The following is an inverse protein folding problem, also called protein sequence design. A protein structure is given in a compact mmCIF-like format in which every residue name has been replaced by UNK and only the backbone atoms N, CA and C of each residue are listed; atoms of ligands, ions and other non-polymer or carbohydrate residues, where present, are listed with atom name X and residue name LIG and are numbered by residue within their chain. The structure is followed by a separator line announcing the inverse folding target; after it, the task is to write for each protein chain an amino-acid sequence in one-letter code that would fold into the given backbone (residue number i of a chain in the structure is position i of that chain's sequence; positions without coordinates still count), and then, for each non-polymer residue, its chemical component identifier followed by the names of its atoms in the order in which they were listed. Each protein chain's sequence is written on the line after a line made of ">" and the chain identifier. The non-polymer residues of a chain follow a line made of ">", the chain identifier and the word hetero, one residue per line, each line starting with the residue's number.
data_IF_788137783709
#
_entry.id   IF_788137783709
#
_cell.length_a   1.000
_cell.length_b   1.000
_cell.length_c   1.000
_cell.angle_alpha   90.00
_cell.angle_beta   90.00
_cell.angle_gamma   90.00
#
_symmetry.space_group_name_H-M   'P 1'
#
loop_
_entity.id
_entity.type
_entity.pdbx_description
1 polymer ?
#
# COMPACT_ATOMS: atom_id res chain seq x y z
N UNK A 1 9.14 -21.17 22.06
CA UNK A 1 10.30 -21.55 21.36
C UNK A 1 9.79 -21.50 19.94
N UNK A 2 9.69 -20.31 18.40
CA UNK A 2 9.38 -21.12 17.38
C UNK A 2 9.74 -22.54 16.84
N UNK A 3 8.78 -22.72 16.25
CA UNK A 3 9.19 -23.75 15.05
C UNK A 3 9.25 -23.60 13.75
N UNK A 4 10.74 -23.68 13.47
CA UNK A 4 10.06 -23.57 11.94
C UNK A 4 8.97 -23.62 11.06
N UNK A 5 9.00 -23.47 9.92
CA UNK A 5 7.45 -23.83 8.85
C UNK A 5 8.37 -24.60 7.68
N UNK A 6 8.93 -25.45 7.65
CA UNK A 6 8.81 -25.26 5.64
C UNK A 6 8.33 -24.65 4.76
N UNK A 7 9.31 -24.28 3.59
CA UNK A 7 8.89 -23.57 2.94
C UNK A 7 7.82 -24.31 1.77
N UNK A 8 7.99 -25.72 1.29
CA UNK A 8 7.08 -26.47 0.67
C UNK A 8 5.96 -26.39 1.22
N UNK A 9 5.53 -25.57 2.40
CA UNK A 9 4.04 -26.25 2.78
C UNK A 9 3.42 -25.14 2.20
N UNK A 10 4.08 -24.22 1.00
CA UNK A 10 3.15 -23.38 0.52
C UNK A 10 2.59 -24.13 -0.56
N UNK A 11 3.19 -25.08 -1.28
CA UNK A 11 2.39 -25.50 -2.29
C UNK A 11 1.32 -26.35 -2.11
N UNK A 12 1.24 -26.76 -0.66
CA UNK A 12 -0.18 -27.14 -0.26
C UNK A 12 -1.34 -25.64 -0.64
N UNK A 13 -1.27 -24.81 -0.65
CA UNK A 13 -2.09 -23.92 -0.82
C UNK A 13 -3.14 -23.55 -2.03
N UNK A 14 -2.82 -24.91 -2.82
CA UNK A 14 -3.79 -25.01 -4.14
C UNK A 14 -3.32 -24.00 -5.23
N UNK A 15 -5.02 -23.33 -5.33
CA UNK A 15 -5.36 -21.96 -6.51
C UNK A 15 -4.26 -21.15 -6.05
N UNK A 16 -4.14 -20.74 -4.74
CA UNK A 16 -3.49 -19.50 -4.38
C UNK A 16 -1.98 -19.72 -4.64
N UNK A 17 -1.48 -20.92 -5.02
CA UNK A 17 0.03 -20.80 -5.50
C UNK A 17 0.17 -21.19 -6.88
N UNK A 18 -0.67 -22.02 -7.18
CA UNK A 18 -0.74 -21.82 -8.98
C UNK A 18 -1.05 -20.40 -9.15
N UNK A 19 -1.86 -19.22 -9.01
CA UNK A 19 -1.75 -18.11 -9.20
C UNK A 19 -0.94 -17.14 -9.17
N UNK A 20 -0.14 -17.77 -8.03
CA UNK A 20 1.02 -16.70 -7.75
C UNK A 20 2.10 -17.19 -8.87
N UNK A 21 2.71 -18.44 -8.78
CA UNK A 21 3.33 -18.70 -10.35
C UNK A 21 2.93 -18.90 -11.48
N UNK A 22 1.49 -18.44 -11.73
CA UNK A 22 1.27 -18.24 -13.16
C UNK A 22 1.60 -16.88 -13.18
N UNK A 23 1.38 -15.99 -12.05
CA UNK A 23 1.32 -14.46 -12.34
C UNK A 23 3.17 -14.06 -12.55
N UNK A 24 4.11 -14.62 -11.66
CA UNK A 24 5.02 -13.59 -11.37
C UNK A 24 6.45 -15.04 -12.51
N UNK A 25 6.18 -16.01 -12.47
CA UNK A 25 7.00 -16.98 -13.18
C UNK A 25 6.47 -16.52 -14.50
N UNK A 26 5.75 -16.95 -15.34
CA UNK A 26 4.97 -17.39 -16.48
C UNK A 26 4.51 -16.11 -17.35
N UNK A 27 4.83 -14.83 -16.20
CA UNK A 27 4.01 -13.10 -16.25
C UNK A 27 2.89 -12.97 -17.08
N UNK A 28 1.65 -14.29 -16.65
CA UNK A 28 0.42 -14.11 -17.25
C UNK A 28 -0.38 -12.75 -16.39
N UNK A 29 -1.66 -12.22 -17.50
CA UNK A 29 -2.19 -11.02 -16.40
C UNK A 29 -3.15 -11.50 -15.62
N UNK A 30 -3.76 -11.14 -14.54
CA UNK A 30 -4.52 -11.78 -13.85
C UNK A 30 -5.96 -11.70 -14.43
N UNK A 31 -6.20 -11.13 -15.72
CA UNK A 31 -7.12 -11.20 -16.54
C UNK A 31 -6.98 -12.84 -17.39
N UNK A 32 -5.85 -12.98 -17.65
CA UNK A 32 -5.70 -14.43 -18.48
C UNK A 32 -6.21 -15.70 -17.53
N UNK A 33 -5.39 -15.43 -16.41
CA UNK A 33 -5.64 -16.00 -15.32
C UNK A 33 -7.33 -16.64 -14.77
N UNK A 34 -7.73 -15.39 -14.91
CA UNK A 34 -9.20 -15.53 -14.16
C UNK A 34 -9.99 -16.23 -15.33
N UNK A 35 -9.73 -15.84 -16.35
CA UNK A 35 -10.50 -16.29 -17.66
C UNK A 35 -10.02 -18.20 -17.72
N UNK A 36 -8.74 -18.36 -17.64
CA UNK A 36 -8.63 -19.66 -17.70
C UNK A 36 -9.13 -20.96 -16.28
N UNK A 37 -9.36 -19.97 -14.90
CA UNK A 37 -9.67 -20.70 -13.61
C UNK A 37 -11.65 -20.59 -13.78
N UNK A 38 -11.84 -19.80 -14.77
CA UNK A 38 -13.18 -19.34 -15.11
C UNK A 38 -13.98 -18.77 -13.70
N UNK A 39 -13.14 -17.96 -13.13
CA UNK A 39 -13.56 -17.04 -11.96
C UNK A 39 -13.38 -15.52 -12.12
N UNK A 40 -13.84 -14.50 -11.54
CA UNK A 40 -13.78 -13.09 -11.66
C UNK A 40 -11.98 -12.67 -11.14
N UNK A 41 -11.66 -11.92 -11.45
CA UNK A 41 -10.36 -11.11 -11.77
C UNK A 41 -9.89 -10.46 -10.19
N UNK A 42 -11.29 -10.30 -9.91
CA UNK A 42 -11.26 -9.71 -8.22
C UNK A 42 -10.80 -11.17 -7.41
N UNK A 43 -11.33 -13.01 -7.94
CA UNK A 43 -11.04 -14.10 -6.93
C UNK A 43 -9.77 -14.21 -7.20
N UNK A 44 -8.77 -13.90 -8.59
CA UNK A 44 -7.49 -14.19 -8.82
C UNK A 44 -6.35 -12.92 -8.25
N UNK A 45 -6.43 -11.88 -7.77
CA UNK A 45 -6.32 -11.14 -7.06
C UNK A 45 -5.93 -11.35 -5.98
N UNK A 46 -7.31 -12.03 -5.22
CA UNK A 46 -7.32 -11.98 -3.61
C UNK A 46 -6.62 -13.29 -3.29
N UNK A 47 -6.81 -14.34 -4.64
CA UNK A 47 -5.76 -15.27 -4.30
C UNK A 47 -4.15 -15.00 -4.30
N UNK A 48 -3.57 -14.50 -5.01
CA UNK A 48 -2.70 -13.84 -5.24
C UNK A 48 -2.15 -12.96 -4.01
N UNK A 49 -2.72 -12.01 -3.30
CA UNK A 49 -2.44 -11.25 -2.26
C UNK A 49 -2.44 -12.10 -1.28
N UNK A 50 -3.40 -13.36 -0.86
CA UNK A 50 -3.58 -14.40 0.11
C UNK A 50 -1.96 -14.91 -0.15
N UNK A 51 -1.34 -15.16 -1.31
CA UNK A 51 -0.25 -16.07 -1.44
C UNK A 51 0.92 -15.21 -0.73
N UNK A 52 1.06 -13.93 -1.27
CA UNK A 52 2.42 -12.80 -0.55
C UNK A 52 2.31 -12.69 0.98
N UNK A 53 1.13 -12.86 1.18
CA UNK A 53 0.88 -12.82 2.92
C UNK A 53 1.54 -14.09 3.46
N UNK A 54 1.08 -15.30 2.53
CA UNK A 54 1.49 -16.45 3.46
C UNK A 54 3.37 -17.05 3.42
N UNK A 55 3.88 -16.20 1.79
CA UNK A 55 5.49 -15.65 1.73
C UNK A 55 5.79 -15.74 2.97
N UNK A 56 5.63 -13.96 3.04
CA UNK A 56 5.92 -12.93 3.64
C UNK A 56 5.47 -13.99 5.35
N UNK A 57 4.98 -14.15 5.85
CA UNK A 57 4.68 -14.47 7.03
C UNK A 57 5.65 -15.87 7.58
N UNK A 58 5.92 -16.41 6.46
CA UNK A 58 7.38 -17.58 6.54
C UNK A 58 8.40 -17.12 6.61
N UNK A 59 8.76 -15.75 5.41
CA UNK A 59 9.97 -15.68 5.67
C UNK A 59 10.54 -14.83 7.15
N UNK A 60 9.24 -14.21 7.69
CA UNK A 60 9.10 -13.60 9.35
C UNK A 60 9.98 -14.62 10.23
N UNK A 61 9.21 -15.98 10.19
CA UNK A 61 9.19 -16.53 11.19
C UNK A 61 10.63 -17.62 10.45
N UNK A 62 11.16 -18.13 9.75
CA UNK A 62 12.44 -18.48 9.47
C UNK A 62 13.41 -17.86 9.83
N UNK A 63 13.15 -16.18 9.27
CA UNK A 63 14.44 -15.28 9.64
C UNK A 63 14.03 -14.91 11.30
N UNK A 64 13.36 -15.18 11.56
CA UNK A 64 13.49 -14.83 13.18
C UNK A 64 14.39 -16.16 13.72
N UNK A 65 14.21 -17.32 13.53
CA UNK A 65 15.05 -18.64 13.71
C UNK A 65 16.02 -18.44 13.47
N UNK A 66 16.70 -18.17 12.40
CA UNK A 66 17.65 -18.25 12.07
C UNK A 66 18.81 -17.43 12.55
N UNK A 67 18.33 -15.92 13.04
CA UNK A 67 18.58 -14.84 13.86
C UNK A 67 19.25 -15.54 15.16
N UNK A 68 18.30 -16.48 15.51
CA UNK A 68 18.13 -16.83 17.09
C UNK A 68 17.22 -15.54 18.11
N UNK A 69 15.87 -15.55 17.06
CA UNK A 69 15.11 -14.29 18.26
C UNK A 69 14.32 -15.47 18.56
N UNK A 70 13.55 -15.13 20.18
CA UNK A 70 12.87 -15.60 20.84
C UNK A 70 11.16 -16.14 20.10
N UNK A 71 11.34 -14.76 19.06
CA UNK A 71 9.80 -14.79 19.05
C UNK A 71 9.90 -13.65 17.52
N UNK A 72 8.99 -13.61 16.50
CA UNK A 72 8.84 -13.32 15.65
C UNK A 72 8.26 -11.40 15.48
N UNK A 73 9.02 -10.90 16.38
CA UNK A 73 8.46 -9.26 17.04
C UNK A 73 9.73 -8.69 16.11
N UNK A 74 10.96 -9.37 15.43
CA UNK A 74 11.98 -7.79 15.30
C UNK A 74 11.49 -7.84 14.03
N UNK A 75 11.55 -8.96 13.21
CA UNK A 75 10.98 -9.40 11.88
C UNK A 75 9.31 -8.91 11.13
N UNK A 76 8.31 -9.06 12.23
CA UNK A 76 7.27 -8.20 11.76
C UNK A 76 7.30 -6.40 11.77
N UNK A 77 8.22 -6.07 13.19
CA UNK A 77 8.57 -4.79 12.92
C UNK A 77 9.23 -4.53 11.67
N UNK A 78 10.13 -4.91 11.16
CA UNK A 78 10.37 -4.74 9.50
C UNK A 78 9.26 -5.20 8.35
N UNK A 79 8.58 -5.72 8.79
CA UNK A 79 7.41 -6.19 7.67
C UNK A 79 6.22 -5.11 7.69
N UNK A 80 6.17 -4.86 8.88
CA UNK A 80 5.04 -3.31 9.32
C UNK A 80 5.80 -2.34 8.50
N UNK A 81 7.29 -1.98 8.62
CA UNK A 81 7.86 -0.71 8.39
C UNK A 81 8.21 -0.50 6.31
N UNK A 82 7.91 -1.98 5.67
CA UNK A 82 7.61 -2.37 4.64
C UNK A 82 6.74 -2.21 3.92
N UNK A 83 5.17 -2.26 4.67
CA UNK A 83 3.89 -1.94 4.68
C UNK A 83 3.74 -0.55 4.13
N UNK A 84 4.00 0.09 5.69
CA UNK A 84 4.10 1.15 5.58
C UNK A 84 4.71 2.43 4.40
N UNK A 85 5.51 1.90 3.80
CA UNK A 85 6.64 2.41 3.27
C UNK A 85 5.92 2.36 1.31
N UNK A 86 5.62 1.00 1.32
CA UNK A 86 5.54 0.64 -0.10
C UNK A 86 3.84 0.32 -0.23
N UNK A 87 3.05 0.15 0.61
CA UNK A 87 1.65 -0.33 0.62
C UNK A 87 1.40 -1.52 -0.46
N UNK A 88 1.97 -2.42 -0.41
CA UNK A 88 1.48 -3.41 -1.00
C UNK A 88 2.60 -4.81 -1.25
N UNK A 89 1.64 -6.12 -0.90
CA UNK A 89 2.52 -7.50 -0.04
C UNK A 89 3.74 -7.55 -1.51
N UNK A 90 3.42 -7.56 -2.35
CA UNK A 90 4.58 -8.02 -3.38
C UNK A 90 6.03 -6.95 -3.27
N UNK A 91 5.95 -5.75 -2.37
CA UNK A 91 6.56 -5.24 -2.38
C UNK A 91 7.59 -5.33 -1.12
N UNK A 92 6.72 -5.63 -0.41
CA UNK A 92 6.86 -6.46 1.33
C UNK A 92 8.06 -7.55 1.05
N UNK A 93 7.44 -8.45 0.43
CA UNK A 93 8.28 -10.12 -0.16
C UNK A 93 8.96 -9.40 -0.99
N UNK A 94 9.50 -8.84 -1.91
CA UNK A 94 10.49 -8.37 -2.62
C UNK A 94 11.63 -7.64 -1.84
N UNK A 95 11.34 -6.56 -0.82
CA UNK A 95 11.92 -6.43 0.35
C UNK A 95 12.78 -7.49 0.77
N UNK A 96 11.96 -8.32 1.88
CA UNK A 96 12.59 -9.59 2.04
C UNK A 96 13.68 -10.34 0.92
N UNK A 97 13.15 -10.64 -0.18
CA UNK A 97 13.98 -11.05 -1.00
C UNK A 97 15.20 -10.51 -1.69
N UNK A 98 15.47 -9.40 -1.37
CA UNK A 98 16.36 -8.21 -1.54
C UNK A 98 17.40 -8.10 -0.49
N UNK A 99 16.87 -7.74 0.46
CA UNK A 99 17.85 -8.06 1.86
C UNK A 99 18.46 -8.89 2.62
N UNK A 100 17.79 -10.26 2.36
CA UNK A 100 17.94 -11.52 3.35
C UNK A 100 17.91 -12.55 2.08
N UNK A 101 18.36 -12.30 0.64
CA UNK A 101 18.33 -13.00 -0.07
C UNK A 101 19.32 -14.52 -0.43
N UNK A 102 20.05 -14.74 0.31
CA UNK A 102 21.24 -16.04 0.42
C UNK A 102 20.44 -16.86 1.60
N UNK A 103 19.52 -16.36 2.64
CA UNK A 103 18.81 -17.16 3.71
C UNK A 103 17.94 -17.78 2.96
N UNK A 104 16.91 -16.72 2.48
CA UNK A 104 15.73 -17.04 1.62
C UNK A 104 15.76 -17.95 0.72
N UNK A 105 16.78 -17.75 -0.35
CA UNK A 105 16.71 -18.83 -1.48
C UNK A 105 17.30 -20.49 -0.77
N UNK A 106 17.68 -20.37 0.04
CA UNK A 106 18.26 -21.91 0.94
C UNK A 106 17.04 -22.36 1.25
N UNK A 107 16.64 -21.26 2.11
CA UNK A 107 14.91 -21.80 2.94
C UNK A 107 13.85 -22.01 1.81
N UNK A 108 13.59 -21.12 0.68
CA UNK A 108 12.90 -21.85 -0.69
C UNK A 108 13.14 -23.06 -1.47
N UNK A 109 14.37 -23.74 -1.34
CA UNK A 109 14.52 -24.96 -2.06
C UNK A 109 14.14 -25.21 -3.16
N UNK A 110 14.67 -23.96 -4.14
CA UNK A 110 14.49 -24.29 -5.40
C UNK A 110 13.60 -23.51 -5.82
N UNK A 111 12.28 -23.55 -4.99
CA UNK A 111 11.04 -22.76 -5.30
C UNK A 111 11.14 -20.83 -6.02
N UNK A 112 10.12 -20.51 -6.32
CA UNK A 112 10.63 -19.23 -7.16
C UNK A 112 10.99 -17.74 -6.02
N UNK A 113 11.71 -16.98 -6.42
CA UNK A 113 11.24 -15.85 -5.51
C UNK A 113 10.62 -14.72 -5.77
N UNK A 114 11.07 -13.76 -5.69
CA UNK A 114 10.23 -12.89 -6.37
C UNK A 114 10.62 -12.39 -7.44
N UNK A 115 9.81 -11.36 -9.08
CA UNK A 115 10.54 -11.46 -10.10
C UNK A 115 11.75 -10.85 -10.04
N UNK A 116 12.47 -10.62 -10.60
CA UNK A 116 13.81 -9.71 -11.06
C UNK A 116 13.69 -8.40 -11.47
N UNK A 117 12.53 -7.96 -12.17
CA UNK A 117 11.79 -7.07 -12.68
C UNK A 117 11.64 -6.26 -11.28
N UNK A 118 10.86 -6.65 -10.50
CA UNK A 118 10.54 -6.06 -8.92
C UNK A 118 11.30 -5.55 -8.31
N UNK A 119 12.24 -6.78 -7.87
CA UNK A 119 13.54 -6.70 -6.63
C UNK A 119 14.52 -5.32 -7.35
N UNK A 120 14.30 -4.89 -8.83
CA UNK A 120 15.31 -4.10 -9.24
C UNK A 120 14.51 -2.57 -9.34
N UNK A 121 13.31 -2.78 -9.17
CA UNK A 121 12.30 -1.70 -9.29
C UNK A 121 12.20 -0.70 -7.87
N UNK A 122 12.73 -1.83 -6.51
CA UNK A 122 12.33 -1.53 -5.79
C UNK A 122 12.53 -0.30 -5.19
N UNK A 123 12.16 0.70 -4.47
CA UNK A 123 12.45 2.25 -4.04
C UNK A 123 13.19 1.77 -2.78
N UNK A 124 13.62 2.61 -2.10
CA UNK A 124 14.46 2.48 -0.49
C UNK A 124 13.72 2.69 0.02
N UNK A 125 13.74 1.85 1.41
CA UNK A 125 12.91 1.63 2.38
C UNK A 125 12.63 3.13 2.83
N UNK A 126 11.94 3.92 3.70
CA UNK A 126 11.92 4.63 4.06
C UNK A 126 10.66 4.96 5.46
N UNK A 127 11.09 5.32 6.30
CA UNK A 127 10.34 5.31 7.40
C UNK A 127 8.98 6.35 7.83
N UNK A 128 9.38 8.28 7.22
CA UNK A 128 8.59 8.71 7.02
C UNK A 128 8.89 9.88 5.29
N UNK A 129 7.67 10.52 5.31
CA UNK A 129 7.67 11.28 4.53
C UNK A 129 7.07 12.72 4.69
N UNK A 130 8.21 13.59 4.55
CA UNK A 130 8.06 14.84 4.41
C UNK A 130 6.80 16.01 3.90
N UNK A 131 6.72 17.23 4.76
CA UNK A 131 5.25 17.61 3.74
C UNK A 131 5.88 18.25 2.69
N UNK A 132 7.27 18.62 2.18
CA UNK A 132 7.48 19.17 0.85
C UNK A 132 7.20 17.70 0.09
N UNK A 133 7.72 16.63 0.10
CA UNK A 133 7.31 15.28 -0.59
C UNK A 133 6.03 15.29 -0.81
N UNK A 134 4.76 15.66 0.04
CA UNK A 134 3.52 15.53 -0.14
C UNK A 134 3.10 16.68 -1.42
N UNK A 135 3.38 18.02 -0.78
CA UNK A 135 3.05 18.76 -1.46
C UNK A 135 3.91 18.66 -3.24
N UNK A 136 4.58 18.23 -2.94
CA UNK A 136 5.44 17.90 -4.44
C UNK A 136 4.59 16.92 -5.29
N UNK A 137 4.02 15.86 -4.40
CA UNK A 137 2.74 15.10 -5.01
C UNK A 137 1.58 15.32 -5.54
N UNK A 138 1.73 16.36 -4.62
CA UNK A 138 0.03 17.38 -5.34
C UNK A 138 0.10 17.89 -6.32
N UNK A 139 1.14 19.04 -6.01
CA UNK A 139 1.69 20.19 -7.45
C UNK A 139 1.77 19.14 -9.01
N UNK A 140 3.01 17.69 -8.69
CA UNK A 140 2.71 17.08 -10.24
C UNK A 140 1.23 16.20 -10.63
N UNK A 141 0.52 15.86 -8.99
CA UNK A 141 -0.48 15.53 -9.39
C UNK A 141 -1.53 16.69 -10.23
N UNK A 142 -2.10 17.70 -9.45
CA UNK A 142 -2.77 19.02 -9.71
C UNK A 142 -2.50 19.71 -10.97
N UNK A 143 -1.13 20.26 -10.85
CA UNK A 143 -0.38 21.23 -12.01
C UNK A 143 -0.19 20.60 -13.24
N UNK A 144 0.86 19.16 -12.75
CA UNK A 144 1.58 18.62 -13.93
C UNK A 144 0.93 17.71 -14.39
N UNK A 145 -0.39 16.81 -14.27
CA UNK A 145 -1.22 16.07 -14.56
C UNK A 145 -0.93 14.89 -14.30
N UNK A 146 0.56 14.15 -13.62
CA UNK A 146 0.96 12.89 -13.47
C UNK A 146 -0.04 11.67 -13.27
N UNK A 147 0.08 10.66 -13.81
CA UNK A 147 -0.37 9.40 -13.04
C UNK A 147 0.76 9.32 -11.69
N UNK A 148 -0.40 8.56 -10.64
CA UNK A 148 0.63 8.03 -9.32
C UNK A 148 1.76 7.35 -9.67
N UNK A 149 1.63 6.54 -10.95
CA UNK A 149 3.07 5.85 -11.45
C UNK A 149 3.85 6.51 -11.74
N UNK A 150 3.70 7.45 -12.66
CA UNK A 150 4.84 8.48 -13.03
C UNK A 150 5.53 9.46 -12.08
N UNK A 151 4.48 9.57 -11.13
CA UNK A 151 4.98 10.21 -9.72
C UNK A 151 5.51 9.23 -8.51
N UNK A 152 5.54 8.13 -8.69
CA UNK A 152 6.12 6.93 -7.77
C UNK A 152 7.23 6.94 -8.13
N UNK A 153 7.68 7.14 -9.70
CA UNK A 153 8.89 7.12 -10.49
C UNK A 153 9.71 8.31 -9.98
N UNK A 154 9.05 9.20 -10.33
CA UNK A 154 10.14 10.85 -9.99
C UNK A 154 10.46 10.97 -8.66
N UNK A 155 9.80 10.80 -7.36
CA UNK A 155 9.89 10.39 -5.86
C UNK A 155 10.23 9.73 -5.44
N UNK A 156 10.70 8.44 -6.13
CA UNK A 156 11.20 7.12 -5.51
C UNK A 156 10.51 6.80 -4.84
N UNK A 157 9.15 6.24 -5.29
CA UNK A 157 8.62 5.95 -4.29
C UNK A 157 7.21 4.34 -4.99
N UNK A 158 6.48 3.74 -4.55
CA UNK A 158 5.50 3.22 -5.04
C UNK A 158 4.37 3.92 -5.58
N UNK A 159 3.60 3.27 -6.81
CA UNK A 159 2.64 3.84 -7.12
C UNK A 159 1.38 3.90 -5.92
N UNK A 160 1.17 3.13 -5.37
CA UNK A 160 0.35 2.60 -4.21
C UNK A 160 0.79 3.70 -3.09
N UNK A 161 1.95 4.12 -2.18
CA UNK A 161 2.26 5.34 -1.55
C UNK A 161 1.90 6.38 -2.18
N UNK A 162 2.59 6.52 -3.27
CA UNK A 162 1.70 7.98 -3.79
C UNK A 162 0.51 8.63 -4.01
N UNK A 163 -0.14 7.39 -4.33
CA UNK A 163 -1.65 7.55 -4.32
C UNK A 163 -2.14 7.78 -2.73
N UNK A 164 -1.72 6.71 -1.96
CA UNK A 164 -2.17 6.47 -0.32
C UNK A 164 -2.04 8.61 0.09
N UNK A 165 -0.97 8.93 0.07
CA UNK A 165 0.02 9.93 0.75
C UNK A 165 -1.18 11.43 0.00
N UNK A 166 -1.54 10.74 -1.27
CA UNK A 166 -2.59 12.11 -1.59
C UNK A 166 -3.63 12.28 -1.58
N UNK A 167 -4.66 10.69 -1.43
CA UNK A 167 -6.04 10.75 -0.45
C UNK A 167 -5.88 10.89 0.96
N UNK A 168 -4.24 10.69 1.54
CA UNK A 168 -4.04 10.92 2.99
C UNK A 168 -4.61 12.63 3.26
N UNK A 169 -3.47 13.42 2.62
CA UNK A 169 -3.80 14.76 3.02
C UNK A 169 -4.95 15.12 2.41
N UNK A 170 -5.55 14.93 1.26
CA UNK A 170 -7.39 15.27 1.27
C UNK A 170 -7.95 15.14 2.71
N UNK A 171 -7.63 13.88 2.80
CA UNK A 171 -8.66 13.32 4.02
C UNK A 171 -8.41 14.10 5.22
N UNK A 172 -7.29 14.47 5.92
CA UNK A 172 -6.54 15.50 6.54
C UNK A 172 -7.57 16.65 6.33
N UNK A 173 -7.40 17.57 5.72
CA UNK A 173 -7.96 19.01 5.12
C UNK A 173 -9.58 18.79 5.03
N UNK A 174 -10.40 17.45 4.63
CA UNK A 174 -11.81 17.30 4.96
C UNK A 174 -11.72 17.34 6.24
N UNK A 175 -11.41 16.89 6.93
CA UNK A 175 -11.79 16.59 8.41
C UNK A 175 -11.36 17.99 9.31
N UNK A 176 -10.19 18.70 9.23
CA UNK A 176 -10.03 20.09 9.66
C UNK A 176 -11.03 20.76 8.96
N UNK A 177 -11.61 20.75 7.88
CA UNK A 177 -12.37 22.19 7.86
C UNK A 177 -13.87 21.95 8.04
N UNK A 178 -14.19 20.22 7.60
CA UNK A 178 -15.64 20.14 8.42
C UNK A 178 -15.48 20.22 9.78
N UNK A 179 -14.48 20.24 10.70
CA UNK A 179 -14.64 20.31 12.20
C UNK A 179 -15.34 22.26 12.31
N UNK A 180 -14.17 22.74 11.38
CA UNK A 180 -14.76 23.91 11.90
C UNK A 180 -15.79 24.83 11.14
N UNK A 181 -16.79 24.46 10.27
CA UNK A 181 -17.70 24.50 9.94
C UNK A 181 -19.00 23.72 10.45
N UNK A 182 -18.73 23.08 10.57
CA UNK A 182 -19.65 22.11 12.07
C UNK A 182 -19.44 23.09 13.47
N UNK A 183 -18.26 23.36 13.75
CA UNK A 183 -18.76 24.65 15.08
C UNK A 183 -19.17 26.48 14.99
N UNK A 184 -18.80 26.82 13.59
CA UNK A 184 -19.75 28.13 12.82
C UNK A 184 -21.11 28.00 12.52
N UNK A 185 -21.59 26.89 11.89
CA UNK A 185 -22.77 26.59 11.60
C UNK A 185 -23.70 25.90 12.14
N UNK A 186 -23.12 24.94 13.26
CA UNK A 186 -23.78 23.83 14.50
C UNK A 186 -24.37 22.99 13.19
N UNK A 187 -24.06 22.37 12.07
CA UNK A 187 -24.51 21.19 11.20
C UNK A 187 -23.79 19.71 11.82
N UNK A 188 -24.17 19.54 12.13
CA UNK A 188 -23.54 18.22 13.34
C UNK A 188 -23.66 16.71 12.05
N UNK A 189 -24.33 17.22 11.50
CA UNK A 189 -24.67 16.22 9.92
C UNK A 189 -23.63 15.78 9.27
N UNK A 190 -23.01 17.44 9.01
CA UNK A 190 -22.07 17.36 7.56
C UNK A 190 -21.29 16.30 7.17
N UNK A 191 -20.71 16.17 8.08
CA UNK A 191 -19.55 14.72 7.94
C UNK A 191 -20.37 13.65 7.35
N UNK A 192 -21.64 13.33 7.44
CA UNK A 192 -22.74 12.04 7.42
C UNK A 192 -23.38 11.84 5.79
N UNK A 193 -23.56 13.52 5.71
CA UNK A 193 -23.96 13.36 4.27
C UNK A 193 -22.92 13.39 3.18
N UNK A 194 -21.83 13.67 3.61
CA UNK A 194 -20.61 13.76 2.32
C UNK A 194 -20.07 11.82 2.88
N UNK A 195 -20.08 11.60 4.40
CA UNK A 195 -19.92 10.05 4.15
C UNK A 195 -21.23 8.92 3.41
N UNK A 196 -22.17 9.46 3.40
CA UNK A 196 -23.26 8.56 2.55
C UNK A 196 -23.23 9.08 1.17
N UNK A 197 -22.79 10.27 0.51
CA UNK A 197 -22.50 10.36 -0.94
C UNK A 197 -21.20 9.32 -1.78
N UNK A 198 -20.30 9.46 -0.77
CA UNK A 198 -18.73 8.92 -1.35
C UNK A 198 -18.92 7.50 -0.67
N UNK A 199 -17.41 6.56 -1.62
CA UNK A 199 -16.98 5.65 -0.83
C UNK A 199 -16.23 5.72 -0.36
N UNK A 200 -15.61 5.11 0.26
CA UNK A 200 -14.57 5.03 1.48
C UNK A 200 -13.36 5.51 0.25
N UNK A 201 -12.29 6.23 0.86
CA UNK A 201 -11.25 6.73 -0.05
C UNK A 201 -11.18 7.40 -1.13
N UNK A 202 -12.31 8.40 -0.86
CA UNK A 202 -12.53 9.51 -1.70
C UNK A 202 -12.35 11.36 -1.10
N UNK A 203 -11.22 10.97 0.09
CA UNK A 203 -10.75 12.32 0.72
C UNK A 203 -10.65 13.62 -0.83
N UNK A 204 -10.36 13.70 -1.49
CA UNK A 204 -10.26 14.80 -2.40
C UNK A 204 -11.55 15.19 -2.94
N UNK A 205 -12.39 14.36 -3.11
CA UNK A 205 -13.89 14.29 -3.58
C UNK A 205 -14.85 14.77 -2.52
N UNK A 206 -14.55 14.21 -1.36
CA UNK A 206 -15.09 14.99 -0.05
C UNK A 206 -14.69 16.47 0.33
N UNK A 207 -13.29 16.81 0.41
CA UNK A 207 -12.74 18.16 0.12
C UNK A 207 -13.54 19.17 -1.11
N UNK A 208 -13.46 18.37 -2.37
CA UNK A 208 -13.90 19.49 -2.98
C UNK A 208 -15.41 20.05 -3.37
N UNK A 209 -16.01 18.79 -2.54
CA UNK A 209 -17.66 19.20 -2.45
C UNK A 209 -17.79 20.11 -1.03
N UNK A 210 -17.14 19.82 -0.19
CA UNK A 210 -16.80 20.81 0.98
C UNK A 210 -16.80 22.32 0.56
N UNK A 211 -15.69 22.31 -0.28
CA UNK A 211 -15.60 23.64 -0.17
C UNK A 211 -16.68 24.19 -1.91
N UNK A 212 -17.03 23.63 -2.41
CA UNK A 212 -18.36 23.88 -3.16
C UNK A 212 -19.62 24.42 -2.48
N UNK A 213 -19.44 23.75 -1.27
CA UNK A 213 -20.95 23.72 -0.60
C UNK A 213 -20.88 24.79 0.09
N UNK A 214 -19.44 25.21 0.64
CA UNK A 214 -18.94 26.79 2.06
C UNK A 214 -17.58 27.07 1.19
N UNK A 215 -17.92 27.99 0.23
CA UNK A 215 -16.75 28.63 -0.34
C UNK A 215 -15.93 29.44 0.14
N UNK A 216 -16.66 30.34 1.46
CA UNK A 216 -15.85 31.16 2.01
C UNK A 216 -15.52 30.99 3.42
N UNK A 217 -16.07 30.06 3.97
CA UNK A 217 -15.49 29.43 5.09
C UNK A 217 -14.43 28.58 4.52
N UNK A 218 -14.17 28.10 4.09
CA UNK A 218 -12.89 27.59 3.66
C UNK A 218 -12.17 28.25 3.17
N UNK A 219 -12.19 29.45 2.69
CA UNK A 219 -11.23 30.41 1.81
C UNK A 219 -10.34 31.33 3.16
N UNK A 220 -11.48 31.36 4.29
CA UNK A 220 -11.45 32.20 5.53
C UNK A 220 -10.01 31.43 5.82
N UNK A 221 -10.63 30.08 6.87
CA UNK A 221 -9.99 28.71 7.58
C UNK A 221 -8.69 28.40 6.99
N UNK A 222 -8.78 28.40 5.44
CA UNK A 222 -7.04 27.81 4.56
C UNK A 222 -6.32 29.34 4.08
N UNK A 223 -6.51 30.36 4.32
CA UNK A 223 -6.01 31.85 5.11
C UNK A 223 -5.11 31.86 6.20
N UNK A 224 -5.66 31.51 7.36
CA UNK A 224 -5.70 31.45 8.57
C UNK A 224 -4.64 30.49 8.52
N UNK A 225 -4.43 28.97 8.00
CA UNK A 225 -3.88 28.12 8.24
C UNK A 225 -2.00 28.68 7.51
N UNK A 226 -2.19 29.39 6.51
CA UNK A 226 -1.07 30.17 6.00
C UNK A 226 0.07 30.93 6.21
N UNK A 227 -0.54 31.60 7.43
CA UNK A 227 -0.07 32.69 8.47
C UNK A 227 0.41 31.87 9.45
N UNK A 228 0.15 30.63 9.94
CA UNK A 228 0.93 30.07 11.31
C UNK A 228 2.26 29.46 11.14
#
# INVERSE_FOLDING_TARGET
>A
MLNDIPYKNLLGKGRKYDVWVLRDVYDNTFADIAKEYNVSVSTIIANYENMLFWKTRYYVNHLSIVHGYENTTHFRKIWMSALDCYLGNKYIVAYFEKEYADILKEYRNGEPGMPKRILQSLPPLRTQFSMRTISSIIRLRETEGLTYAAIGKRLHMTKEKAEDLYNHHYHVLYFQLSERIMEVTGDMDLRDKYRNAFRVGSGKKKYDCLVADYPELCENFLKGIKQK
#
